data_IF_215563639253
#
_entry.id   IF_215563639253
#
_cell.length_a   1.000
_cell.length_b   1.000
_cell.length_c   1.000
_cell.angle_alpha   90.00
_cell.angle_beta   90.00
_cell.angle_gamma   90.00
#
_symmetry.space_group_name_H-M   'P 1'
#
loop_
_entity.id
_entity.type
_entity.pdbx_description
1 polymer ?
#
# COMPACT_ATOMS: atom_id res chain seq x y z
N UNK A 1 8.04 -55.11 -15.71
CA UNK A 1 8.86 -54.63 -14.66
C UNK A 1 9.01 -53.16 -15.49
N UNK A 2 8.17 -52.77 -15.30
CA UNK A 2 7.91 -50.82 -16.06
C UNK A 2 8.54 -50.14 -15.14
N UNK A 3 9.46 -48.89 -15.46
CA UNK A 3 9.52 -47.57 -15.14
C UNK A 3 10.42 -46.51 -16.44
N UNK A 4 9.14 -45.76 -16.81
CA UNK A 4 9.23 -44.60 -16.32
C UNK A 4 10.10 -43.75 -17.15
N UNK A 5 9.80 -43.13 -18.15
CA UNK A 5 10.29 -42.22 -19.28
C UNK A 5 10.35 -41.38 -19.83
N UNK A 6 8.50 -40.83 -19.71
CA UNK A 6 8.37 -39.98 -21.10
C UNK A 6 8.72 -38.90 -20.83
N UNK A 7 9.76 -38.46 -21.04
CA UNK A 7 10.38 -37.07 -20.91
C UNK A 7 9.63 -36.16 -22.19
N UNK A 8 8.47 -35.25 -21.46
CA UNK A 8 7.53 -34.58 -21.91
C UNK A 8 8.79 -33.42 -21.72
N UNK A 9 9.31 -32.73 -23.12
CA UNK A 9 10.18 -31.71 -23.12
C UNK A 9 9.09 -30.49 -23.14
N UNK A 10 8.95 -30.03 -22.13
CA UNK A 10 7.66 -29.17 -22.23
C UNK A 10 9.09 -27.61 -22.64
N UNK A 11 9.25 -27.16 -23.90
CA UNK A 11 9.32 -26.09 -24.37
C UNK A 11 8.30 -24.89 -23.89
N UNK A 12 8.47 -24.61 -22.92
CA UNK A 12 8.08 -23.49 -21.79
C UNK A 12 7.96 -22.12 -22.54
N UNK A 13 7.68 -22.28 -24.16
CA UNK A 13 7.80 -21.25 -24.49
C UNK A 13 6.44 -20.25 -25.44
N UNK A 14 5.71 -21.37 -24.92
CA UNK A 14 3.86 -20.73 -25.03
C UNK A 14 3.34 -19.37 -23.87
N UNK A 15 4.36 -18.51 -23.84
CA UNK A 15 3.91 -17.47 -23.33
C UNK A 15 2.87 -16.63 -24.79
N UNK A 16 1.22 -17.47 -24.45
CA UNK A 16 0.68 -16.61 -25.57
C UNK A 16 0.60 -15.26 -25.03
N UNK A 17 1.06 -14.29 -25.64
CA UNK A 17 0.95 -13.12 -25.62
C UNK A 17 -0.53 -12.28 -26.09
N UNK A 18 -1.84 -12.99 -25.28
CA UNK A 18 -2.91 -12.25 -25.91
C UNK A 18 -2.64 -11.08 -26.36
N UNK A 19 -2.71 -10.48 -27.21
CA UNK A 19 -3.27 -9.59 -28.25
C UNK A 19 -3.86 -8.52 -27.06
N UNK A 20 -3.71 -7.17 -26.49
CA UNK A 20 -4.42 -6.05 -25.62
C UNK A 20 -5.44 -6.38 -26.34
N UNK A 21 -6.95 -7.00 -25.11
CA UNK A 21 -8.44 -6.53 -26.02
C UNK A 21 -8.67 -4.94 -26.98
N UNK A 22 -9.02 -4.60 -27.66
CA UNK A 22 -9.25 -3.58 -28.36
C UNK A 22 -10.30 -3.07 -26.98
N UNK A 23 -9.66 -2.25 -26.56
CA UNK A 23 -10.58 -1.37 -25.77
C UNK A 23 -11.60 -0.46 -26.44
N UNK A 24 -13.05 -0.28 -26.84
CA UNK A 24 -13.84 0.16 -27.27
C UNK A 24 -14.39 1.23 -26.42
N UNK A 25 -13.96 3.01 -27.06
CA UNK A 25 -15.37 4.07 -26.18
C UNK A 25 -16.44 3.81 -26.62
N UNK A 26 -17.88 3.81 -25.91
CA UNK A 26 -18.96 3.97 -26.83
C UNK A 26 -18.98 5.78 -26.33
N UNK A 27 -19.21 6.81 -26.86
CA UNK A 27 -19.91 8.23 -27.14
C UNK A 27 -21.43 8.36 -27.03
N UNK A 28 -21.41 9.27 -26.40
CA UNK A 28 -22.87 10.03 -26.41
C UNK A 28 -23.65 10.35 -27.26
N UNK A 29 -22.80 10.45 -28.25
CA UNK A 29 -23.77 10.30 -29.61
C UNK A 29 -24.16 8.83 -30.45
N UNK A 30 -23.28 8.14 -29.88
CA UNK A 30 -23.54 6.44 -30.49
C UNK A 30 -22.79 6.23 -31.44
N UNK A 31 -21.26 6.93 -31.57
CA UNK A 31 -20.32 6.62 -31.92
C UNK A 31 -19.53 5.78 -31.01
N UNK A 32 -18.64 4.54 -31.51
CA UNK A 32 -17.92 4.02 -31.09
C UNK A 32 -16.43 3.89 -31.13
N UNK A 33 -15.66 4.30 -30.68
CA UNK A 33 -13.62 4.53 -31.14
C UNK A 33 -13.64 3.57 -30.20
N UNK A 34 -12.47 3.19 -31.42
CA UNK A 34 -11.22 2.39 -30.94
C UNK A 34 -10.42 2.91 -30.14
N UNK A 35 -10.09 2.80 -28.51
CA UNK A 35 -8.66 2.87 -28.05
C UNK A 35 -7.50 2.53 -28.59
N UNK A 36 -6.94 2.91 -29.31
CA UNK A 36 -5.67 3.14 -29.22
C UNK A 36 -5.01 2.83 -28.02
N UNK A 37 -4.16 1.43 -27.41
CA UNK A 37 -3.46 1.50 -26.45
C UNK A 37 -2.41 2.97 -26.24
N UNK A 38 -2.27 3.22 -25.09
CA UNK A 38 -1.54 4.45 -24.91
C UNK A 38 -0.33 4.45 -25.25
N UNK A 39 0.39 5.28 -26.09
CA UNK A 39 1.61 5.49 -26.42
C UNK A 39 2.62 4.76 -25.07
N UNK A 40 3.47 4.00 -24.96
CA UNK A 40 4.49 3.88 -24.05
C UNK A 40 5.40 5.11 -24.14
N UNK A 41 5.39 5.98 -22.84
CA UNK A 41 6.65 7.22 -22.31
C UNK A 41 7.15 6.69 -23.16
N UNK A 42 7.80 7.79 -24.05
CA UNK A 42 8.68 8.22 -24.92
C UNK A 42 10.27 7.75 -24.41
N UNK A 43 10.24 8.39 -23.18
CA UNK A 43 11.38 7.71 -22.06
C UNK A 43 11.40 6.93 -21.40
N UNK A 44 11.94 5.76 -20.64
CA UNK A 44 11.05 4.83 -19.69
C UNK A 44 12.07 5.36 -18.05
N UNK A 45 12.96 5.79 -18.64
CA UNK A 45 13.83 6.44 -17.41
C UNK A 45 13.03 7.57 -17.12
N UNK A 46 12.73 8.52 -17.64
CA UNK A 46 11.91 9.47 -16.93
C UNK A 46 10.51 9.23 -16.64
N UNK A 47 9.67 8.06 -16.65
CA UNK A 47 8.89 6.76 -16.25
C UNK A 47 9.05 6.60 -15.25
N UNK A 48 9.97 5.64 -15.12
CA UNK A 48 10.72 5.22 -13.73
C UNK A 48 11.06 6.14 -12.42
N UNK A 49 11.35 7.34 -12.80
CA UNK A 49 11.90 8.35 -11.52
C UNK A 49 10.76 9.02 -11.69
N UNK A 50 9.09 9.33 -12.54
CA UNK A 50 8.08 9.55 -11.95
C UNK A 50 7.39 8.48 -11.06
N UNK A 51 7.22 7.00 -11.68
CA UNK A 51 6.72 6.18 -10.65
C UNK A 51 7.37 6.22 -9.35
N UNK A 52 8.97 6.90 -9.17
CA UNK A 52 9.30 7.02 -7.87
C UNK A 52 9.47 8.13 -7.01
N UNK A 53 8.85 9.07 -7.70
CA UNK A 53 8.48 10.34 -7.15
C UNK A 53 6.88 10.06 -6.20
N UNK A 54 5.84 9.42 -6.86
CA UNK A 54 4.44 8.77 -6.73
C UNK A 54 4.74 8.20 -5.43
N UNK A 55 5.94 6.80 -5.55
CA UNK A 55 5.69 6.03 -4.08
C UNK A 55 6.80 6.50 -3.08
N UNK A 56 7.30 7.72 -3.31
CA UNK A 56 7.60 8.78 -2.52
C UNK A 56 5.81 9.40 -1.56
N UNK A 57 5.53 10.19 -2.57
CA UNK A 57 4.30 10.38 -1.60
C UNK A 57 3.51 9.81 -1.29
N UNK A 58 3.17 8.73 -1.78
CA UNK A 58 2.30 7.91 -1.10
C UNK A 58 3.05 7.75 0.18
N UNK A 59 4.43 7.41 0.02
CA UNK A 59 4.38 7.09 1.88
C UNK A 59 4.52 7.85 2.55
N UNK A 60 5.13 9.38 2.47
CA UNK A 60 4.91 10.13 3.05
C UNK A 60 3.56 10.52 3.37
N UNK A 61 2.57 10.24 2.55
CA UNK A 61 0.71 10.56 3.08
C UNK A 61 0.72 9.32 4.16
N UNK A 62 1.12 8.30 3.95
CA UNK A 62 1.03 7.18 4.75
C UNK A 62 1.90 7.62 6.23
N UNK A 63 2.98 8.04 6.04
CA UNK A 63 3.26 8.47 7.30
C UNK A 63 2.91 9.69 8.52
N UNK A 64 2.48 10.63 7.21
CA UNK A 64 1.59 11.48 8.39
C UNK A 64 0.07 11.28 8.82
N UNK A 65 -0.69 10.19 8.26
CA UNK A 65 -1.68 9.84 8.75
C UNK A 65 -1.45 8.61 10.01
N UNK A 66 -0.36 7.65 9.82
CA UNK A 66 0.41 7.09 11.34
C UNK A 66 1.02 8.35 12.05
N UNK A 67 1.62 9.57 12.05
CA UNK A 67 1.61 10.04 13.30
C UNK A 67 0.72 11.03 13.93
N UNK A 68 -0.60 10.75 12.96
CA UNK A 68 -1.52 11.52 13.35
C UNK A 68 -2.39 10.94 14.10
N UNK A 69 -2.57 9.30 13.79
CA UNK A 69 -3.03 8.54 14.78
C UNK A 69 -2.37 8.28 16.10
N UNK A 70 -1.18 8.35 16.01
CA UNK A 70 -0.31 8.11 17.17
C UNK A 70 -0.80 9.40 17.91
N UNK A 71 -0.62 10.56 17.61
CA UNK A 71 -0.15 11.81 17.99
C UNK A 71 -2.40 11.99 19.19
N UNK A 72 -3.15 11.14 18.47
CA UNK A 72 -4.28 10.88 18.84
C UNK A 72 -4.71 10.37 19.86
N UNK A 73 -3.91 9.01 19.97
CA UNK A 73 -3.88 8.02 20.87
C UNK A 73 -2.81 8.86 21.68
N UNK A 74 -2.06 9.16 21.91
CA UNK A 74 -1.26 10.03 22.59
C UNK A 74 -1.88 10.92 24.17
N UNK A 75 -2.63 11.72 23.05
CA UNK A 75 -3.64 12.59 23.72
C UNK A 75 -4.74 11.65 24.34
N UNK A 76 -5.49 10.59 23.95
CA UNK A 76 -6.47 9.55 24.76
C UNK A 76 -5.38 9.01 26.04
N UNK A 77 -4.23 8.73 26.22
CA UNK A 77 -3.75 8.03 27.18
C UNK A 77 -3.51 9.38 28.32
N UNK A 78 -3.09 10.91 27.74
CA UNK A 78 -2.86 11.74 29.05
C UNK A 78 -4.37 12.32 29.40
N UNK A 79 -5.73 11.92 28.73
CA UNK A 79 -6.86 12.81 28.95
C UNK A 79 -7.30 11.50 30.37
N UNK A 80 -7.22 9.29 29.60
CA UNK A 80 -7.46 8.93 30.30
C UNK A 80 -6.65 8.85 32.01
N UNK A 81 -5.34 9.49 32.21
CA UNK A 81 -4.63 9.29 33.07
C UNK A 81 -4.67 10.67 33.68
N UNK A 82 -5.20 11.64 33.42
CA UNK A 82 -5.60 13.12 34.03
C UNK A 82 -7.17 12.63 34.55
N UNK A 83 -7.78 11.21 33.78
CA UNK A 83 -9.40 11.10 34.45
C UNK A 83 -9.06 10.37 36.24
N UNK A 84 -7.57 9.74 36.01
CA UNK A 84 -7.45 8.73 37.16
C UNK A 84 -7.98 7.38 36.97
N UNK A 85 -7.53 7.19 35.36
CA UNK A 85 -7.80 5.55 35.37
C UNK A 85 -6.44 4.61 35.81
N UNK A 86 -6.17 3.49 35.85
CA UNK A 86 -5.73 2.81 36.33
C UNK A 86 -4.51 2.64 34.90
N UNK A 87 -3.46 2.75 35.25
CA UNK A 87 -2.08 2.70 34.00
C UNK A 87 -1.67 1.71 33.98
N UNK A 88 -2.02 0.83 34.55
CA UNK A 88 -2.37 -0.45 33.95
C UNK A 88 -3.17 -1.02 32.98
N UNK A 89 -4.71 -0.23 32.94
CA UNK A 89 -5.70 -0.69 31.88
C UNK A 89 -5.47 0.26 30.79
N UNK A 90 -4.67 1.68 31.15
CA UNK A 90 -4.57 2.49 30.30
C UNK A 90 -3.40 2.16 29.21
N UNK A 91 -2.66 1.14 29.51
CA UNK A 91 -1.49 0.60 29.12
C UNK A 91 -1.73 -0.48 28.13
N UNK A 92 -2.56 -1.64 28.86
CA UNK A 92 -3.09 -2.69 27.92
C UNK A 92 -4.35 -2.63 27.31
N UNK A 93 -4.83 -1.29 27.03
CA UNK A 93 -5.79 -1.09 26.15
C UNK A 93 -5.37 -0.19 24.92
N UNK A 94 -4.02 0.76 25.34
CA UNK A 94 -2.86 0.87 23.87
C UNK A 94 -2.59 0.71 23.20
N UNK A 95 -2.13 -0.84 23.91
CA UNK A 95 -1.13 -1.61 23.08
C UNK A 95 0.34 -1.30 23.78
N UNK A 96 0.37 -0.15 24.99
CA UNK A 96 1.49 0.12 25.19
C UNK A 96 2.20 -0.35 26.27
N UNK A 97 4.02 -0.15 26.21
CA UNK A 97 4.80 -0.49 27.31
C UNK A 97 4.85 0.42 28.33
N UNK A 98 4.68 -0.17 29.89
CA UNK A 98 4.27 1.29 31.16
C UNK A 98 5.33 1.67 30.58
N UNK A 99 6.59 1.96 30.50
CA UNK A 99 7.61 2.96 30.27
C UNK A 99 7.07 3.91 28.83
N UNK A 100 6.18 3.54 28.06
CA UNK A 100 6.23 4.18 27.31
C UNK A 100 5.43 4.76 27.06
N UNK A 101 3.82 4.57 27.49
CA UNK A 101 2.96 5.37 28.38
C UNK A 101 3.23 6.52 29.60
N UNK A 102 4.26 6.18 30.68
CA UNK A 102 4.49 7.38 31.31
C UNK A 102 6.02 8.60 30.23
N UNK A 103 6.28 8.01 29.05
CA UNK A 103 6.64 9.14 28.66
C UNK A 103 5.73 9.79 27.83
N UNK A 104 5.05 9.45 27.49
CA UNK A 104 3.08 10.55 26.72
C UNK A 104 3.14 10.85 28.08
N UNK A 105 2.60 10.46 28.70
CA UNK A 105 2.38 11.46 30.23
C UNK A 105 3.30 12.77 30.36
N UNK A 106 4.13 12.27 30.25
CA UNK A 106 5.69 13.19 30.64
C UNK A 106 5.41 14.16 29.74
N UNK A 107 5.22 14.11 28.37
CA UNK A 107 5.07 14.24 26.95
C UNK A 107 7.11 14.47 26.78
N UNK A 108 7.73 13.55 27.00
CA UNK A 108 9.00 13.14 26.65
C UNK A 108 8.45 11.95 25.47
N UNK A 109 9.90 12.27 24.69
CA UNK A 109 9.77 11.63 23.09
C UNK A 109 10.82 10.48 23.37
#
# INVERSE_FOLDING_TARGET
MTRDGDGFDYDSDLVQLLPPLAHFTLHRDGTMTQNEPPAPPADPDAALLAAIRTAVGRRNEARAIVAAAEERRDQLVREALAAGILASDVAAAAGLSKPRMYQIRDRRR
#
